data_IF_468896009220
#
_entry.id   IF_468896009220
#
_cell.length_a   1.000
_cell.length_b   1.000
_cell.length_c   1.000
_cell.angle_alpha   90.00
_cell.angle_beta   90.00
_cell.angle_gamma   90.00
#
_symmetry.space_group_name_H-M   'P 1'
#
loop_
_entity.id
_entity.type
_entity.pdbx_description
1 polymer ?
#
# COMPACT_ATOMS: atom_id res chain seq x y z
N UNK A 1 -44.57 -19.26 68.10
CA UNK A 1 -44.28 -18.32 66.66
C UNK A 1 -44.96 -17.76 66.83
N UNK A 2 -44.39 -15.85 67.05
CA UNK A 2 -45.69 -14.63 67.00
C UNK A 2 -45.87 -14.05 65.42
N UNK A 3 -46.56 -13.52 65.29
CA UNK A 3 -46.88 -13.06 63.88
C UNK A 3 -46.24 -12.07 63.46
N UNK A 4 -45.10 -11.28 64.59
CA UNK A 4 -44.31 -10.30 64.10
C UNK A 4 -42.90 -11.36 63.35
N UNK A 5 -42.68 -12.18 64.13
CA UNK A 5 -41.42 -12.95 62.95
C UNK A 5 -42.10 -13.66 62.37
N UNK A 6 -42.98 -14.21 61.97
CA UNK A 6 -43.46 -14.87 60.42
C UNK A 6 -43.69 -13.95 59.43
N UNK A 7 -44.53 -12.17 59.77
CA UNK A 7 -44.18 -11.28 59.05
C UNK A 7 -42.67 -11.01 58.86
N UNK A 8 -41.91 -10.83 59.92
CA UNK A 8 -40.55 -10.42 59.33
C UNK A 8 -40.00 -11.83 58.60
N UNK A 9 -39.89 -12.76 58.66
CA UNK A 9 -39.56 -13.93 57.67
C UNK A 9 -40.34 -14.00 56.47
N UNK A 10 -41.61 -13.20 56.13
CA UNK A 10 -42.11 -13.43 55.48
C UNK A 10 -41.88 -12.21 54.47
N UNK A 11 -40.98 -11.05 54.91
CA UNK A 11 -40.58 -9.98 54.05
C UNK A 11 -39.16 -10.13 53.58
N UNK A 12 -38.34 -11.18 54.16
CA UNK A 12 -37.28 -11.60 54.06
C UNK A 12 -36.99 -12.29 52.77
N UNK A 13 -38.25 -13.33 52.63
CA UNK A 13 -38.40 -14.33 51.56
C UNK A 13 -38.59 -13.62 50.44
N UNK A 14 -39.43 -12.25 50.32
CA UNK A 14 -40.02 -11.85 49.24
C UNK A 14 -39.04 -10.78 48.65
N UNK A 15 -38.18 -10.18 49.71
CA UNK A 15 -36.39 -9.99 49.43
C UNK A 15 -35.53 -10.78 48.71
N UNK A 16 -35.73 -11.93 49.64
CA UNK A 16 -34.75 -12.75 48.44
C UNK A 16 -35.08 -12.95 47.15
N UNK A 17 -36.57 -13.16 46.96
CA UNK A 17 -36.85 -13.19 45.36
C UNK A 17 -36.55 -12.90 44.40
N UNK A 18 -36.37 -11.47 45.19
CA UNK A 18 -36.80 -10.15 44.04
C UNK A 18 -35.45 -9.31 43.65
N UNK A 19 -34.16 -10.19 45.29
CA UNK A 19 -32.92 -10.34 44.29
C UNK A 19 -32.17 -11.37 43.48
N UNK A 20 -32.50 -12.42 43.82
CA UNK A 20 -32.92 -13.59 42.50
C UNK A 20 -33.06 -13.06 41.69
N UNK A 21 -34.13 -12.90 41.17
CA UNK A 21 -34.99 -12.26 40.19
C UNK A 21 -34.29 -10.84 39.27
N UNK A 22 -33.41 -9.91 39.82
CA UNK A 22 -32.62 -9.09 39.59
C UNK A 22 -31.35 -9.97 39.17
N UNK A 23 -30.84 -10.87 39.79
CA UNK A 23 -29.69 -11.15 39.56
C UNK A 23 -30.19 -12.61 37.91
N UNK A 24 -30.74 -12.83 37.92
CA UNK A 24 -31.67 -13.41 36.77
C UNK A 24 -31.13 -12.60 35.84
N UNK A 25 -32.43 -11.85 36.29
CA UNK A 25 -32.34 -10.60 35.13
C UNK A 25 -30.96 -9.94 34.93
N UNK A 26 -29.98 -9.84 35.60
CA UNK A 26 -28.69 -9.12 35.12
C UNK A 26 -27.80 -10.29 34.41
N UNK A 27 -27.83 -11.73 34.79
CA UNK A 27 -27.52 -12.64 33.60
C UNK A 27 -27.41 -12.71 32.52
N UNK A 28 -28.57 -12.40 32.18
CA UNK A 28 -29.21 -12.57 31.25
C UNK A 28 -29.10 -11.30 29.96
N UNK A 29 -29.10 -10.29 30.57
CA UNK A 29 -28.80 -9.62 29.95
C UNK A 29 -27.44 -9.55 29.61
N UNK A 30 -26.57 -9.92 30.55
CA UNK A 30 -25.16 -10.10 30.10
C UNK A 30 -24.60 -11.27 29.39
N UNK A 31 -25.77 -12.13 29.10
CA UNK A 31 -25.26 -13.45 28.37
C UNK A 31 -25.39 -13.14 26.48
N UNK A 32 -26.60 -12.05 26.58
CA UNK A 32 -27.23 -11.18 25.79
C UNK A 32 -26.37 -10.24 24.59
N UNK A 33 -25.46 -9.52 25.85
CA UNK A 33 -24.27 -8.31 25.39
C UNK A 33 -23.47 -9.40 24.84
N UNK A 34 -22.73 -10.37 25.54
CA UNK A 34 -21.86 -11.88 25.40
C UNK A 34 -21.94 -11.80 23.72
N UNK A 35 -23.37 -12.58 23.66
CA UNK A 35 -23.94 -13.46 22.58
C UNK A 35 -23.81 -12.10 21.64
N UNK A 36 -24.19 -10.79 21.35
CA UNK A 36 -23.93 -9.73 20.50
C UNK A 36 -22.56 -9.60 19.95
N UNK A 37 -21.63 -9.36 21.08
CA UNK A 37 -20.17 -9.27 21.38
C UNK A 37 -19.37 -10.12 20.13
N UNK A 38 -19.82 -11.75 20.90
CA UNK A 38 -19.19 -12.43 19.98
C UNK A 38 -19.92 -12.71 18.39
N UNK A 39 -21.14 -12.10 17.88
CA UNK A 39 -21.58 -12.50 16.72
C UNK A 39 -21.16 -10.75 15.92
N UNK A 40 -20.79 -9.89 16.68
CA UNK A 40 -20.15 -8.72 15.94
C UNK A 40 -18.64 -9.13 15.38
N UNK A 41 -17.83 -9.56 16.23
CA UNK A 41 -16.79 -10.34 15.81
C UNK A 41 -16.82 -11.40 15.00
N UNK A 42 -17.60 -12.40 14.80
CA UNK A 42 -17.91 -13.17 13.56
C UNK A 42 -17.84 -12.67 12.71
N UNK A 43 -18.72 -11.66 12.47
CA UNK A 43 -19.17 -10.81 11.40
C UNK A 43 -17.75 -9.55 10.43
N UNK A 44 -17.23 -9.51 11.60
CA UNK A 44 -15.92 -8.43 11.14
C UNK A 44 -15.18 -9.44 10.32
N UNK A 45 -14.95 -10.69 11.30
CA UNK A 45 -13.57 -11.52 10.55
C UNK A 45 -14.13 -11.93 9.40
N UNK A 46 -15.48 -12.61 9.14
CA UNK A 46 -15.77 -13.11 8.14
C UNK A 46 -15.56 -12.13 6.74
N UNK A 47 -15.70 -10.84 7.17
CA UNK A 47 -15.73 -9.81 6.05
C UNK A 47 -14.05 -9.66 5.69
N UNK A 48 -13.03 -10.11 6.90
CA UNK A 48 -11.70 -9.56 6.78
C UNK A 48 -11.02 -10.72 5.75
N UNK A 49 -11.93 -12.56 5.97
CA UNK A 49 -11.42 -13.30 5.34
C UNK A 49 -11.70 -13.02 3.94
N UNK A 50 -12.98 -12.45 3.21
CA UNK A 50 -13.67 -13.08 2.25
C UNK A 50 -12.32 -11.51 1.53
N UNK A 51 -12.41 -10.54 1.92
CA UNK A 51 -11.46 -9.08 1.13
C UNK A 51 -10.21 -10.09 1.30
N UNK A 52 -9.59 -11.05 1.75
CA UNK A 52 -8.17 -11.22 1.53
C UNK A 52 -8.29 -12.75 0.98
N UNK A 53 -9.46 -13.27 0.69
CA UNK A 53 -9.68 -14.37 -0.67
C UNK A 53 -9.54 -13.55 -1.54
N UNK A 54 -10.16 -12.09 -1.95
CA UNK A 54 -10.28 -11.67 -2.79
C UNK A 54 -8.75 -10.70 -3.23
N UNK A 55 -8.10 -10.06 -2.77
CA UNK A 55 -6.86 -10.17 -2.40
C UNK A 55 -5.76 -11.17 -3.35
N UNK A 56 -5.62 -12.63 -2.42
CA UNK A 56 -5.24 -13.15 -3.12
C UNK A 56 -5.51 -13.73 -4.37
N UNK A 57 -6.87 -13.78 -5.26
CA UNK A 57 -7.08 -13.76 -6.13
C UNK A 57 -6.55 -12.80 -7.22
N UNK A 58 -6.52 -11.24 -6.95
CA UNK A 58 -6.19 -10.38 -7.39
C UNK A 58 -4.66 -10.39 -7.77
N UNK A 59 -3.76 -11.46 -6.37
CA UNK A 59 -2.17 -11.39 -6.67
C UNK A 59 -2.08 -12.41 -7.36
N UNK A 60 -3.05 -13.05 -7.31
CA UNK A 60 -2.27 -14.76 -7.62
C UNK A 60 -1.56 -15.68 -7.21
N UNK A 61 -1.60 -15.17 -5.67
CA UNK A 61 -0.92 -15.44 -4.42
C UNK A 61 -1.51 -16.55 -3.46
N UNK A 62 -1.59 -17.51 -3.12
CA UNK A 62 -1.72 -18.78 -2.21
C UNK A 62 -2.40 -17.59 -0.73
N UNK A 63 -3.75 -18.14 -0.63
CA UNK A 63 -3.96 -17.57 1.02
C UNK A 63 -3.02 -18.00 2.46
N UNK A 64 -2.60 -16.67 3.06
CA UNK A 64 -1.81 -17.39 4.09
C UNK A 64 -2.53 -17.81 4.95
N UNK A 65 -1.95 -19.06 5.41
CA UNK A 65 -2.35 -20.27 6.24
C UNK A 65 -2.43 -19.80 7.49
N UNK A 66 -3.55 -19.68 8.64
CA UNK A 66 -3.47 -19.21 9.75
C UNK A 66 -2.42 -19.73 10.52
N UNK A 67 -1.73 -18.76 11.80
CA UNK A 67 -0.15 -19.15 12.21
C UNK A 67 -0.96 -19.79 13.45
N UNK A 68 0.52 -20.37 14.01
CA UNK A 68 -0.01 -21.14 15.03
C UNK A 68 -0.50 -20.21 15.97
N UNK A 69 -1.51 -20.12 16.29
CA UNK A 69 -2.44 -19.88 17.62
C UNK A 69 -3.11 -20.93 18.47
N UNK A 70 -1.97 -21.35 19.86
CA UNK A 70 -2.76 -21.43 20.78
C UNK A 70 -3.07 -20.45 22.12
N UNK A 71 -4.37 -20.13 22.34
CA UNK A 71 -4.64 -19.26 23.17
C UNK A 71 -3.33 -19.71 24.87
N UNK A 72 -3.28 -18.36 25.11
CA UNK A 72 -3.03 -18.60 26.46
C UNK A 72 -4.31 -18.43 27.44
N UNK A 73 -4.47 -19.29 28.08
CA UNK A 73 -5.39 -19.72 28.76
C UNK A 73 -6.15 -18.33 29.51
N UNK A 74 -7.24 -18.20 28.74
CA UNK A 74 -8.05 -16.94 29.57
C UNK A 74 -9.18 -17.44 30.48
N UNK A 75 -8.73 -17.13 31.43
CA UNK A 75 -9.96 -17.52 32.81
C UNK A 75 -11.09 -16.80 32.87
N UNK A 76 -11.05 -15.69 32.45
CA UNK A 76 -12.36 -14.39 32.30
C UNK A 76 -13.08 -14.26 30.98
N UNK A 77 -14.18 -14.89 30.54
CA UNK A 77 -14.52 -14.70 29.15
C UNK A 77 -14.67 -12.67 28.87
N UNK A 78 -14.53 -12.25 29.70
CA UNK A 78 -15.19 -10.58 29.29
C UNK A 78 -13.95 -10.18 28.98
N UNK A 79 -12.76 -10.93 29.65
CA UNK A 79 -11.07 -10.43 29.15
C UNK A 79 -10.91 -10.99 27.85
N UNK A 80 -11.15 -12.07 27.63
CA UNK A 80 -11.27 -13.09 26.08
C UNK A 80 -11.96 -12.03 25.03
N UNK A 81 -13.38 -11.47 25.25
CA UNK A 81 -13.79 -10.54 24.27
C UNK A 81 -13.10 -9.79 23.82
N UNK A 82 -12.73 -8.72 25.54
CA UNK A 82 -11.77 -7.57 24.69
C UNK A 82 -10.58 -7.53 24.08
N UNK A 83 -9.62 -8.92 24.60
CA UNK A 83 -8.95 -9.25 24.01
C UNK A 83 -8.96 -9.47 22.25
N UNK A 84 -9.63 -10.25 21.83
CA UNK A 84 -10.21 -10.52 20.39
C UNK A 84 -11.01 -9.07 20.02
N UNK A 85 -11.04 -8.10 20.45
CA UNK A 85 -11.54 -6.96 19.73
C UNK A 85 -10.11 -6.16 19.56
N UNK A 86 -9.45 -6.01 20.58
CA UNK A 86 -8.08 -5.38 19.86
C UNK A 86 -7.22 -5.83 19.19
N UNK A 87 -6.97 -7.24 19.37
CA UNK A 87 -6.41 -8.41 17.86
C UNK A 87 -7.03 -7.86 16.51
N UNK A 88 -8.79 -7.97 16.68
CA UNK A 88 -9.57 -7.32 15.63
C UNK A 88 -9.31 -6.29 15.29
N UNK A 89 -9.10 -4.68 15.82
CA UNK A 89 -8.74 -3.59 15.78
C UNK A 89 -6.94 -3.53 15.27
N UNK A 90 -6.41 -4.33 15.72
CA UNK A 90 -5.18 -4.14 15.68
C UNK A 90 -5.07 -5.06 14.13
N UNK A 91 -5.78 -6.26 13.72
CA UNK A 91 -5.40 -6.60 12.13
C UNK A 91 -6.04 -5.29 11.23
N UNK A 92 -7.45 -4.59 11.61
CA UNK A 92 -7.72 -3.90 10.73
C UNK A 92 -6.96 -2.31 10.25
N UNK A 93 -6.10 -2.08 11.42
CA UNK A 93 -5.10 -1.06 11.43
C UNK A 93 -3.99 -1.45 10.34
N UNK A 94 -3.26 -2.78 10.35
CA UNK A 94 -2.33 -2.88 9.49
C UNK A 94 -2.69 -3.36 8.35
N UNK A 95 -4.04 -3.51 8.12
CA UNK A 95 -4.92 -3.83 6.99
C UNK A 95 -4.99 -2.87 5.77
N UNK A 96 -5.20 -1.74 6.59
CA UNK A 96 -5.75 -0.26 6.34
C UNK A 96 -4.65 -0.02 6.11
N UNK A 97 -3.16 0.04 6.71
CA UNK A 97 -1.93 0.73 6.50
C UNK A 97 -0.99 -0.55 5.04
N UNK A 98 -1.12 -1.52 5.01
CA UNK A 98 -0.60 -2.29 3.57
C UNK A 98 -1.66 -1.62 2.53
N UNK A 99 -2.83 -1.48 2.73
CA UNK A 99 -3.42 -0.99 1.45
C UNK A 99 -2.85 0.47 1.25
N UNK A 100 -3.14 0.94 2.03
CA UNK A 100 -2.49 2.73 1.66
C UNK A 100 -1.11 2.71 0.82
N UNK A 101 -0.07 1.57 1.32
CA UNK A 101 1.04 1.15 0.76
C UNK A 101 0.94 0.32 -0.51
N UNK A 102 -0.27 -0.53 -0.48
CA UNK A 102 -0.46 -0.99 -1.65
C UNK A 102 -1.26 -0.31 -3.42
N UNK A 103 -1.95 0.64 -2.59
CA UNK A 103 -2.07 1.65 -3.22
C UNK A 103 -1.35 2.72 -4.03
N UNK A 104 0.17 2.74 -3.46
CA UNK A 104 0.99 3.85 -3.69
C UNK A 104 1.71 3.39 -4.70
N UNK A 105 2.51 4.31 -6.18
CA UNK A 105 3.24 3.54 -7.06
C UNK A 105 4.44 3.51 -6.42
N UNK A 106 5.09 1.90 -6.90
CA UNK A 106 6.10 1.44 -6.77
C UNK A 106 7.46 2.40 -6.75
N UNK A 107 7.59 3.08 -8.01
CA UNK A 107 8.64 4.19 -8.36
C UNK A 107 8.13 5.61 -7.58
N UNK A 108 9.53 6.04 -6.74
CA UNK A 108 9.34 7.19 -6.07
C UNK A 108 8.18 7.35 -5.02
N UNK A 109 7.75 6.66 -3.80
CA UNK A 109 6.99 6.59 -3.22
C UNK A 109 6.34 8.15 -2.79
N UNK A 110 5.35 8.75 -2.60
CA UNK A 110 5.26 10.23 -2.02
C UNK A 110 4.92 11.51 -2.72
N UNK A 111 5.87 11.77 -3.76
CA UNK A 111 5.92 12.33 -5.30
C UNK A 111 4.26 12.65 -5.56
N UNK A 112 4.34 13.99 -6.38
CA UNK A 112 3.10 14.18 -7.31
C UNK A 112 3.66 13.40 -8.56
N UNK A 113 2.83 12.97 -9.49
CA UNK A 113 3.24 12.55 -10.58
C UNK A 113 3.88 13.29 -11.71
N UNK A 114 3.87 14.61 -11.43
CA UNK A 114 4.80 15.24 -13.02
C UNK A 114 6.04 15.17 -12.01
N UNK A 115 6.28 15.25 -11.05
CA UNK A 115 7.41 15.40 -10.40
C UNK A 115 8.23 13.82 -10.42
N UNK A 116 7.56 13.28 -10.23
CA UNK A 116 8.22 11.91 -10.80
C UNK A 116 8.54 11.43 -12.14
N UNK A 117 7.79 11.75 -12.84
CA UNK A 117 7.79 11.60 -14.40
C UNK A 117 8.82 12.36 -15.00
N UNK A 118 9.32 13.45 -14.42
CA UNK A 118 10.43 14.87 -14.75
C UNK A 118 11.68 13.88 -14.62
N UNK A 119 11.47 12.96 -12.42
CA UNK A 119 13.21 12.38 -12.73
C UNK A 119 13.15 11.62 -13.29
N UNK A 120 12.65 10.31 -14.23
CA UNK A 120 12.28 9.19 -14.59
C UNK A 120 12.85 9.93 -16.29
N UNK A 121 12.22 10.90 -16.72
CA UNK A 121 13.05 11.16 -18.09
C UNK A 121 14.46 12.06 -17.89
N UNK A 122 14.66 12.62 -16.98
CA UNK A 122 16.07 13.58 -16.46
C UNK A 122 17.13 12.13 -16.06
N UNK A 123 16.73 11.02 -15.63
CA UNK A 123 17.55 10.29 -14.78
C UNK A 123 18.20 9.18 -16.65
N UNK A 124 16.89 9.08 -17.49
CA UNK A 124 16.72 8.44 -19.12
C UNK A 124 17.64 9.00 -19.91
N UNK A 125 17.27 10.61 -19.54
CA UNK A 125 18.13 11.70 -20.71
C UNK A 125 19.68 11.73 -20.11
N UNK A 126 20.04 12.30 -18.67
CA UNK A 126 21.47 11.48 -18.25
C UNK A 126 22.14 10.34 -18.82
N UNK A 127 21.85 9.05 -19.12
CA UNK A 127 22.60 7.94 -19.13
C UNK A 127 22.36 8.18 -20.52
N UNK A 128 21.38 8.87 -21.45
CA UNK A 128 21.47 8.80 -22.92
C UNK A 128 22.65 9.58 -23.18
N UNK A 129 22.98 10.87 -22.82
CA UNK A 129 24.21 11.48 -22.70
C UNK A 129 25.49 11.21 -22.33
N UNK A 130 25.87 10.25 -21.43
CA UNK A 130 26.56 9.43 -21.24
C UNK A 130 26.76 7.97 -22.17
N UNK A 131 26.04 8.09 -22.84
CA UNK A 131 25.99 6.69 -23.52
C UNK A 131 26.54 7.50 -24.73
N UNK A 132 25.90 9.02 -25.31
CA UNK A 132 26.96 9.69 -26.47
C UNK A 132 28.15 9.85 -26.18
N UNK A 133 28.48 10.82 -25.09
CA UNK A 133 30.26 10.96 -24.97
C UNK A 133 30.88 9.70 -25.07
N UNK A 134 30.71 8.40 -24.08
CA UNK A 134 31.10 7.09 -24.95
C UNK A 134 31.32 7.29 -25.95
N UNK A 135 29.91 6.56 -26.61
CA UNK A 135 30.44 6.50 -27.72
C UNK A 135 31.65 7.95 -28.58
N UNK A 136 31.49 8.87 -28.65
CA UNK A 136 32.47 9.81 -29.02
C UNK A 136 33.66 9.44 -28.80
N UNK A 137 34.03 9.25 -27.46
CA UNK A 137 35.46 8.65 -26.53
C UNK A 137 35.87 7.42 -27.49
N UNK A 138 34.88 6.55 -27.47
CA UNK A 138 35.47 5.37 -28.03
C UNK A 138 35.48 5.22 -29.56
N UNK A 139 34.93 5.99 -30.35
CA UNK A 139 34.77 5.69 -31.46
C UNK A 139 35.68 5.68 -32.40
N UNK A 140 36.83 6.65 -31.58
CA UNK A 140 38.15 7.01 -32.60
C UNK A 140 37.72 8.01 -33.59
N UNK A 141 38.12 8.93 -34.04
CA UNK A 141 37.44 10.21 -34.77
C UNK A 141 37.65 9.79 -36.17
N UNK A 142 36.49 9.51 -37.42
CA UNK A 142 36.90 8.57 -38.46
C UNK A 142 36.17 7.76 -39.16
N UNK A 143 35.76 6.74 -38.32
CA UNK A 143 34.74 5.26 -38.97
C UNK A 143 33.48 6.09 -38.95
N UNK A 144 32.70 6.54 -38.89
CA UNK A 144 31.23 7.13 -38.68
C UNK A 144 31.04 8.53 -39.64
N UNK A 145 30.35 8.27 -40.81
CA UNK A 145 29.87 9.41 -41.36
C UNK A 145 29.35 10.70 -40.69
N UNK A 146 29.37 11.84 -40.88
CA UNK A 146 29.19 12.97 -40.09
C UNK A 146 27.40 13.17 -39.61
N UNK A 147 27.16 12.88 -40.83
CA UNK A 147 25.31 11.80 -41.39
C UNK A 147 24.75 11.21 -39.84
N UNK A 148 25.46 10.22 -40.35
CA UNK A 148 25.10 8.77 -39.22
C UNK A 148 25.58 9.87 -37.62
N UNK A 149 26.55 10.44 -37.23
CA UNK A 149 26.56 10.65 -35.71
C UNK A 149 25.64 11.96 -35.45
N UNK A 150 25.14 12.72 -36.26
CA UNK A 150 24.15 13.79 -36.52
C UNK A 150 22.67 13.24 -35.85
N UNK A 151 22.50 11.98 -36.57
CA UNK A 151 21.28 11.70 -36.41
C UNK A 151 21.19 10.71 -35.80
N UNK A 152 21.98 9.73 -35.17
CA UNK A 152 22.48 9.28 -33.49
C UNK A 152 22.05 10.64 -32.01
N UNK A 153 22.79 11.38 -32.22
CA UNK A 153 22.77 12.84 -31.44
C UNK A 153 21.73 13.22 -31.75
N UNK A 154 20.82 13.50 -32.40
CA UNK A 154 19.80 14.41 -32.98
C UNK A 154 18.07 13.77 -32.83
N UNK A 155 17.88 12.43 -33.37
CA UNK A 155 17.08 11.52 -32.97
C UNK A 155 17.19 10.13 -32.03
N UNK A 156 18.17 9.51 -32.52
CA UNK A 156 18.80 7.82 -32.02
C UNK A 156 18.31 8.28 -30.56
N UNK A 157 19.76 8.31 -29.90
CA UNK A 157 19.37 8.29 -28.24
C UNK A 157 18.50 9.01 -27.79
N UNK A 158 17.88 10.40 -28.29
CA UNK A 158 16.70 11.20 -27.54
C UNK A 158 15.68 10.00 -27.15
N UNK A 159 15.33 9.45 -28.66
CA UNK A 159 14.04 8.63 -28.77
C UNK A 159 14.23 7.49 -27.88
N UNK A 160 15.21 6.65 -28.05
CA UNK A 160 15.72 5.71 -27.00
C UNK A 160 15.30 5.67 -25.59
N UNK A 161 15.72 7.31 -25.01
CA UNK A 161 15.58 7.88 -23.67
C UNK A 161 14.50 8.16 -23.55
N UNK A 162 13.73 8.69 -24.29
CA UNK A 162 11.74 9.01 -24.38
C UNK A 162 11.46 7.71 -24.02
N UNK A 163 11.56 6.49 -25.12
CA UNK A 163 10.62 5.34 -24.93
C UNK A 163 11.25 4.16 -23.93
N UNK A 164 12.80 4.36 -23.33
CA UNK A 164 13.05 4.09 -21.88
C UNK A 164 12.34 4.58 -20.69
N UNK A 165 12.26 5.45 -20.74
CA UNK A 165 11.39 6.66 -19.60
C UNK A 165 10.10 6.02 -19.95
N UNK A 166 9.47 6.39 -21.12
CA UNK A 166 7.84 5.76 -21.28
C UNK A 166 7.10 4.27 -20.29
N UNK A 167 8.19 3.99 -20.80
CA UNK A 167 7.95 2.32 -20.52
C UNK A 167 8.80 2.10 -18.94
N UNK A 168 9.63 2.50 -18.26
CA UNK A 168 9.61 2.14 -16.81
C UNK A 168 8.64 2.82 -16.10
N UNK A 169 8.34 3.87 -16.72
CA UNK A 169 7.06 4.74 -16.01
C UNK A 169 5.74 4.02 -16.46
N UNK A 170 5.29 3.73 -17.17
CA UNK A 170 4.03 1.98 -17.20
C UNK A 170 4.41 1.18 -16.90
N UNK A 171 5.95 0.42 -16.61
CA UNK A 171 6.02 -0.93 -16.12
C UNK A 171 6.01 -0.76 -14.39
N UNK A 172 6.97 0.50 -14.02
CA UNK A 172 7.30 0.43 -12.78
C UNK A 172 5.91 1.52 -11.47
N UNK A 173 5.61 1.91 -12.28
CA UNK A 173 4.54 3.62 -12.07
C UNK A 173 3.42 3.30 -11.85
N UNK A 174 2.88 1.71 -11.58
CA UNK A 174 1.47 1.25 -11.63
C UNK A 174 1.49 0.70 -10.13
N UNK A 175 0.29 1.12 -9.44
CA UNK A 175 0.15 0.43 -8.47
C UNK A 175 -0.37 -0.76 -8.00
N UNK A 176 0.11 -1.68 -7.29
CA UNK A 176 -0.09 -3.39 -7.32
C UNK A 176 -1.62 -3.58 -7.11
N UNK A 177 -2.20 -2.20 -6.08
CA UNK A 177 -3.46 -2.55 -5.76
C UNK A 177 -4.20 -1.18 -6.30
N UNK A 178 -5.15 -1.28 -7.66
CA UNK A 178 -6.27 -0.17 -7.61
C UNK A 178 -6.42 0.20 -8.51
N UNK A 179 -7.20 1.00 -9.38
CA UNK A 179 -7.96 1.25 -10.82
C UNK A 179 -7.35 2.68 -11.46
N UNK A 180 -6.22 2.95 -10.52
CA UNK A 180 -5.28 4.12 -10.81
C UNK A 180 -4.71 4.14 -12.10
N UNK A 181 -5.21 4.88 -13.24
CA UNK A 181 -4.21 4.79 -14.63
C UNK A 181 -3.09 5.58 -14.10
N UNK A 182 -1.80 5.16 -15.05
CA UNK A 182 -0.92 5.80 -14.40
C UNK A 182 -0.84 6.84 -15.52
N UNK A 183 -0.58 8.04 -14.94
CA UNK A 183 -0.80 9.47 -15.58
C UNK A 183 0.85 9.61 -16.54
N UNK A 184 1.09 9.10 -17.73
CA UNK A 184 2.05 9.45 -18.28
C UNK A 184 2.15 10.53 -19.25
N UNK A 185 3.11 11.53 -18.85
CA UNK A 185 3.07 12.50 -19.26
C UNK A 185 4.60 13.01 -20.74
N UNK A 186 3.96 11.96 -21.84
CA UNK A 186 4.68 11.99 -23.03
C UNK A 186 5.17 12.88 -23.62
N UNK A 187 4.55 14.11 -23.30
CA UNK A 187 5.18 15.45 -23.75
C UNK A 187 6.07 16.20 -22.87
N UNK A 188 5.94 15.98 -22.10
CA UNK A 188 7.18 15.94 -20.94
C UNK A 188 8.33 15.21 -21.28
N UNK A 189 8.37 14.44 -21.19
CA UNK A 189 9.23 13.57 -21.56
C UNK A 189 9.88 13.89 -23.02
N UNK A 190 9.31 13.51 -23.65
CA UNK A 190 9.80 14.12 -25.50
C UNK A 190 10.24 16.01 -25.34
N UNK A 191 10.02 16.79 -24.47
CA UNK A 191 10.61 18.03 -24.18
C UNK A 191 12.22 17.57 -23.76
N UNK A 192 12.39 16.97 -22.60
CA UNK A 192 13.15 16.95 -21.77
C UNK A 192 14.62 16.05 -22.41
N UNK A 193 13.95 14.57 -23.30
CA UNK A 193 14.94 13.97 -23.88
C UNK A 193 15.77 14.33 -24.73
N UNK A 194 14.40 15.32 -26.07
CA UNK A 194 15.09 16.39 -27.07
C UNK A 194 15.57 17.70 -26.42
N UNK A 195 15.57 18.29 -25.39
CA UNK A 195 16.28 19.34 -25.16
C UNK A 195 17.42 19.37 -24.34
N UNK A 196 17.90 18.19 -23.55
CA UNK A 196 18.95 17.98 -23.35
C UNK A 196 20.21 17.49 -23.81
N UNK A 197 19.58 16.66 -25.07
CA UNK A 197 20.40 16.40 -26.06
C UNK A 197 21.67 17.33 -26.88
N UNK A 198 20.50 18.29 -27.64
CA UNK A 198 21.12 19.26 -28.53
C UNK A 198 22.24 20.31 -27.63
N UNK A 199 21.79 20.62 -25.98
CA UNK A 199 22.41 21.38 -24.96
C UNK A 199 23.87 20.63 -25.07
N UNK A 200 23.55 19.16 -24.60
CA UNK A 200 24.92 18.28 -24.20
C UNK A 200 25.98 18.32 -25.31
N UNK A 201 25.71 18.42 -26.72
CA UNK A 201 26.21 18.23 -27.69
C UNK A 201 27.06 19.96 -27.83
N UNK A 202 26.37 20.79 -27.93
CA UNK A 202 27.23 22.40 -28.08
C UNK A 202 27.85 22.15 -26.64
N UNK A 203 27.10 21.89 -25.28
CA UNK A 203 28.25 21.57 -24.34
C UNK A 203 29.58 21.19 -24.83
N UNK A 204 29.81 19.95 -25.35
CA UNK A 204 30.89 19.59 -25.32
C UNK A 204 31.56 20.08 -26.79
N UNK A 205 30.85 20.88 -27.92
CA UNK A 205 31.91 21.37 -28.85
C UNK A 205 32.19 22.59 -28.38
N UNK A 206 31.69 23.23 -27.20
CA UNK A 206 32.35 24.49 -26.85
C UNK A 206 33.60 23.91 -25.76
N UNK A 207 33.19 23.09 -24.73
CA UNK A 207 34.54 22.78 -24.12
C UNK A 207 35.79 21.99 -25.15
N UNK A 208 35.63 21.44 -26.00
CA UNK A 208 36.45 20.65 -26.75
C UNK A 208 37.22 21.83 -28.16
N UNK A 209 36.03 22.83 -28.05
CA UNK A 209 36.93 24.13 -29.26
C UNK A 209 37.64 25.06 -28.38
N UNK A 210 37.68 24.97 -27.00
CA UNK A 210 37.95 26.14 -25.99
C UNK A 210 39.32 25.61 -25.48
N UNK A 211 39.72 24.25 -25.61
CA UNK A 211 40.82 23.22 -25.86
C UNK A 211 41.95 23.32 -26.62
#
# INVERSE_FOLDING_TARGET
MTWNQYARLARQLDELYRDDERQAAGQAAAREAAAAATGSLDARLRMQRQRLEQLSGLLQTPLPAPGPAGPAPVTDPAQALQLARQHADLADAAAAEAEQLAGQPRLLPGTSAPARNLLVYACCALAAVVAQYALLALSGVGHLGTVTILGWVCAGFPLLAWAGGYFAIGALGRPVVGDQSVQRSARLGFAVCFLAMPVAFCAFKVFTGLL
#
